data_IF_348474524991
#
_entry.id   IF_348474524991
#
_cell.length_a   1.000
_cell.length_b   1.000
_cell.length_c   1.000
_cell.angle_alpha   90.00
_cell.angle_beta   90.00
_cell.angle_gamma   90.00
#
_symmetry.space_group_name_H-M   'P 1'
#
loop_
_entity.id
_entity.type
_entity.pdbx_description
1 polymer ?
#
# COMPACT_ATOMS: atom_id res chain seq x y z
N UNK A 1 -14.16 8.81 16.22
CA UNK A 1 -15.19 10.09 15.68
C UNK A 1 -15.17 11.41 16.09
N UNK A 2 -15.39 11.28 17.84
CA UNK A 2 -15.68 12.88 18.18
C UNK A 2 -14.66 13.75 17.80
N UNK A 3 -12.92 13.04 18.32
CA UNK A 3 -12.09 14.70 17.91
C UNK A 3 -12.15 14.73 16.61
N UNK A 4 -12.41 14.03 15.56
CA UNK A 4 -12.63 14.54 13.94
C UNK A 4 -13.74 15.54 13.71
N UNK A 5 -15.11 15.54 14.35
CA UNK A 5 -16.33 15.97 14.10
C UNK A 5 -15.44 17.49 14.94
N UNK A 6 -15.05 17.47 16.42
CA UNK A 6 -14.87 18.58 16.91
C UNK A 6 -13.80 19.27 15.77
N UNK A 7 -12.90 18.68 15.77
CA UNK A 7 -11.27 19.11 15.09
C UNK A 7 -11.88 19.80 13.39
N UNK A 8 -12.66 19.41 12.64
CA UNK A 8 -13.21 20.01 11.55
C UNK A 8 -13.90 21.08 12.03
N UNK A 9 -14.94 20.99 12.99
CA UNK A 9 -16.38 22.48 13.20
C UNK A 9 -15.36 23.33 13.90
N UNK A 10 -14.23 22.91 14.35
CA UNK A 10 -13.23 24.35 15.01
C UNK A 10 -12.41 25.08 14.42
N UNK A 11 -11.63 24.28 12.90
CA UNK A 11 -10.70 24.50 11.47
C UNK A 11 -11.78 25.38 10.53
N UNK A 12 -12.91 24.72 10.29
CA UNK A 12 -13.61 24.76 9.67
C UNK A 12 -14.96 25.81 9.50
N UNK A 13 -15.54 25.96 10.94
CA UNK A 13 -16.40 26.73 11.39
C UNK A 13 -18.52 26.71 10.18
N UNK A 14 -17.77 24.97 10.14
CA UNK A 14 -19.24 24.50 9.96
C UNK A 14 -20.16 23.36 10.50
N UNK A 15 -20.67 23.04 9.96
CA UNK A 15 -21.74 22.07 10.98
C UNK A 15 -21.19 20.64 10.18
N UNK A 16 -20.83 19.52 11.01
CA UNK A 16 -20.26 18.35 10.43
C UNK A 16 -21.04 17.66 10.97
N UNK A 17 -21.09 16.49 10.14
CA UNK A 17 -21.97 15.30 10.44
C UNK A 17 -20.88 14.19 10.14
N UNK A 18 -21.11 13.30 11.46
CA UNK A 18 -20.15 12.08 11.00
C UNK A 18 -21.15 10.95 11.02
N UNK A 19 -20.48 9.81 10.35
CA UNK A 19 -21.43 8.40 9.76
C UNK A 19 -20.80 7.45 9.81
N UNK A 20 -20.83 6.17 10.19
CA UNK A 20 -19.99 5.14 10.56
C UNK A 20 -20.64 3.99 9.36
N UNK A 21 -20.08 3.30 8.25
CA UNK A 21 -20.12 2.48 7.63
C UNK A 21 -19.44 1.30 8.46
N UNK A 22 -20.65 0.31 8.96
CA UNK A 22 -19.58 -0.78 9.60
C UNK A 22 -19.29 -1.84 8.57
N UNK A 23 -18.42 -2.48 8.41
CA UNK A 23 -17.70 -3.40 7.62
C UNK A 23 -17.24 -4.91 8.24
N UNK A 24 -17.60 -5.07 9.52
CA UNK A 24 -17.09 -6.14 10.26
C UNK A 24 -18.20 -7.19 10.27
N UNK A 25 -17.18 -8.25 10.78
CA UNK A 25 -18.23 -9.69 10.59
C UNK A 25 -19.66 -10.13 11.93
N UNK A 26 -19.31 -8.99 12.90
CA UNK A 26 -20.21 -9.53 13.93
C UNK A 26 -21.46 -8.69 14.03
N UNK A 27 -22.63 -9.57 13.62
CA UNK A 27 -23.76 -8.64 13.61
C UNK A 27 -24.29 -7.57 14.70
N UNK A 28 -23.62 -7.59 15.83
CA UNK A 28 -24.21 -6.59 17.24
C UNK A 28 -23.14 -6.17 17.33
N UNK A 29 -22.21 -5.70 17.04
CA UNK A 29 -21.19 -4.93 16.97
C UNK A 29 -21.74 -3.72 15.99
N UNK A 30 -22.56 -2.79 17.10
CA UNK A 30 -22.62 -1.16 16.98
C UNK A 30 -22.55 -0.28 17.53
N UNK A 31 -21.15 0.46 17.18
CA UNK A 31 -21.22 1.32 18.03
C UNK A 31 -22.17 2.44 16.93
N UNK A 32 -22.61 3.45 18.05
CA UNK A 32 -23.50 4.32 17.55
C UNK A 32 -23.64 5.63 17.90
N UNK A 33 -22.53 5.65 19.08
CA UNK A 33 -22.46 6.79 20.29
C UNK A 33 -21.03 6.90 20.63
N UNK A 34 -20.19 7.92 21.26
CA UNK A 34 -19.02 8.04 21.74
C UNK A 34 -19.41 9.39 23.19
N UNK A 35 -19.26 8.43 24.40
CA UNK A 35 -19.39 8.99 25.51
C UNK A 35 -18.57 8.98 27.03
N UNK A 36 -18.04 10.22 27.09
CA UNK A 36 -17.33 10.44 28.82
C UNK A 36 -18.14 11.10 29.82
N UNK A 37 -17.56 11.10 31.02
CA UNK A 37 -17.87 11.91 31.70
C UNK A 37 -17.28 11.63 32.93
N UNK A 38 -16.27 12.95 33.33
CA UNK A 38 -15.33 13.26 34.78
C UNK A 38 -16.09 14.53 35.32
N UNK A 39 -15.48 14.47 36.39
CA UNK A 39 -16.36 15.78 37.83
C UNK A 39 -17.40 16.25 37.09
N UNK A 40 -18.61 15.57 36.84
CA UNK A 40 -19.81 15.96 36.61
C UNK A 40 -20.12 17.15 35.06
N UNK A 41 -18.94 16.80 34.19
CA UNK A 41 -18.68 17.39 33.16
C UNK A 41 -18.98 15.95 32.17
N UNK A 42 -20.19 16.03 31.01
CA UNK A 42 -20.77 15.04 30.30
C UNK A 42 -19.99 15.38 28.81
N UNK A 43 -19.69 14.60 28.08
CA UNK A 43 -19.60 14.92 26.81
C UNK A 43 -19.96 13.24 25.93
N UNK A 44 -20.89 14.22 24.83
CA UNK A 44 -21.67 12.54 23.97
C UNK A 44 -21.72 13.02 22.76
N UNK A 45 -21.28 12.00 22.02
CA UNK A 45 -21.46 12.60 20.00
C UNK A 45 -22.82 10.67 19.82
N UNK A 46 -23.95 10.76 19.07
CA UNK A 46 -24.24 9.80 18.59
C UNK A 46 -24.09 10.23 17.08
N UNK A 47 -23.83 9.17 16.20
CA UNK A 47 -23.91 9.16 15.03
C UNK A 47 -24.74 8.10 14.24
N UNK A 48 -25.26 8.33 13.12
CA UNK A 48 -25.82 7.45 12.06
C UNK A 48 -25.06 6.54 12.22
N UNK A 49 -24.82 5.20 11.96
CA UNK A 49 -24.21 3.66 11.52
C UNK A 49 -25.00 3.37 10.87
N UNK A 50 -24.27 2.62 9.39
CA UNK A 50 -24.90 1.72 8.24
C UNK A 50 -24.22 0.80 7.86
N UNK A 51 -24.42 -0.51 8.54
CA UNK A 51 -24.32 -2.07 8.95
C UNK A 51 -24.10 -2.58 7.74
N UNK A 52 -23.46 -2.95 6.76
CA UNK A 52 -23.02 -3.84 5.57
C UNK A 52 -23.91 -4.87 5.57
N UNK A 53 -23.58 -6.28 6.87
CA UNK A 53 -24.41 -7.04 6.92
C UNK A 53 -25.72 -7.04 7.02
N UNK A 54 -26.48 -5.77 7.36
CA UNK A 54 -27.78 -5.36 7.39
C UNK A 54 -28.52 -5.83 5.62
N UNK A 55 -27.70 -5.99 4.65
CA UNK A 55 -28.15 -5.80 3.44
C UNK A 55 -28.29 -7.03 2.75
N UNK A 56 -27.80 -8.26 3.48
CA UNK A 56 -27.56 -9.56 3.09
C UNK A 56 -29.61 -10.19 2.98
N UNK A 57 -29.95 -9.88 3.71
CA UNK A 57 -31.07 -10.32 3.40
C UNK A 57 -32.17 -9.61 2.24
N UNK A 58 -31.65 -8.00 1.87
CA UNK A 58 -31.94 -7.21 0.61
C UNK A 58 -31.42 -7.87 -0.44
N UNK A 59 -30.70 -8.42 -0.89
CA UNK A 59 -29.92 -9.21 -1.85
C UNK A 59 -30.44 -8.46 -3.47
N UNK A 60 -32.36 -9.18 -3.49
CA UNK A 60 -32.59 -8.68 -4.70
C UNK A 60 -32.56 -6.89 -4.86
N UNK A 61 -33.25 -6.21 -3.58
CA UNK A 61 -33.01 -4.82 -3.55
C UNK A 61 -31.50 -4.31 -4.32
N UNK A 62 -30.29 -4.39 -3.68
CA UNK A 62 -29.00 -4.31 -4.34
C UNK A 62 -28.72 -4.21 -5.91
N UNK A 63 -29.16 -5.70 -6.22
CA UNK A 63 -29.13 -6.01 -7.53
C UNK A 63 -29.55 -5.14 -8.30
N UNK A 64 -31.28 -4.77 -8.38
CA UNK A 64 -32.12 -4.02 -8.76
C UNK A 64 -31.41 -2.25 -8.46
N UNK A 65 -31.05 -2.06 -7.72
CA UNK A 65 -30.29 -0.69 -7.12
C UNK A 65 -29.70 0.07 -8.68
N UNK A 66 -29.80 1.30 -8.85
CA UNK A 66 -29.19 2.21 -9.75
C UNK A 66 -28.02 2.80 -8.97
N UNK A 67 -27.69 2.91 -7.94
CA UNK A 67 -26.98 3.05 -6.63
C UNK A 67 -25.35 2.44 -7.00
N UNK A 68 -24.38 2.91 -7.24
CA UNK A 68 -23.33 2.55 -7.64
C UNK A 68 -22.79 1.72 -6.43
N UNK A 69 -22.93 2.23 -5.24
CA UNK A 69 -22.22 1.35 -3.77
C UNK A 69 -23.11 0.43 -3.67
N UNK A 70 -24.26 -0.26 -4.16
CA UNK A 70 -25.04 -1.53 -4.42
C UNK A 70 -24.21 -2.52 -4.72
N UNK A 71 -23.24 -2.03 -5.51
CA UNK A 71 -22.58 -3.27 -6.25
C UNK A 71 -21.11 -3.31 -5.28
N UNK A 72 -21.19 -2.29 -4.42
CA UNK A 72 -19.71 -2.27 -3.26
C UNK A 72 -20.00 -3.10 -2.15
N UNK A 73 -21.47 -2.82 -1.33
CA UNK A 73 -21.96 -3.41 -0.76
C UNK A 73 -21.90 -4.93 -1.12
N UNK A 74 -22.75 -5.30 -2.12
CA UNK A 74 -22.22 -6.68 -2.61
C UNK A 74 -21.28 -7.60 -2.77
N UNK A 75 -20.15 -6.65 -3.07
CA UNK A 75 -18.50 -7.14 -3.38
C UNK A 75 -18.01 -7.59 -1.78
N UNK A 76 -18.50 -6.68 -1.01
CA UNK A 76 -18.25 -6.44 0.37
C UNK A 76 -18.98 -7.75 0.85
N UNK A 77 -20.01 -8.00 0.84
CA UNK A 77 -20.67 -9.42 1.47
C UNK A 77 -20.35 -10.93 0.92
N UNK A 78 -19.74 -10.69 -0.46
CA UNK A 78 -19.51 -11.82 -0.77
C UNK A 78 -17.86 -12.10 -1.01
N UNK A 79 -17.42 -11.08 -0.99
CA UNK A 79 -15.83 -11.57 -0.75
C UNK A 79 -15.65 -11.98 0.69
N UNK A 80 -16.19 -11.71 1.94
CA UNK A 80 -16.09 -12.46 3.02
C UNK A 80 -17.05 -13.99 3.45
N UNK A 81 -18.04 -14.02 2.69
CA UNK A 81 -18.39 -15.58 2.63
C UNK A 81 -18.24 -16.08 1.56
N UNK A 82 -16.74 -16.23 0.50
CA UNK A 82 -16.41 -16.57 -0.23
C UNK A 82 -14.96 -17.17 0.27
N UNK A 83 -14.21 -16.12 1.41
CA UNK A 83 -12.89 -16.46 2.08
C UNK A 83 -12.26 -17.40 1.59
N UNK A 84 -13.17 -18.90 2.14
CA UNK A 84 -12.40 -20.44 1.86
C UNK A 84 -12.78 -20.76 0.86
N UNK A 85 -13.19 -20.26 0.14
CA UNK A 85 -14.07 -21.17 -1.30
C UNK A 85 -13.58 -19.89 -2.64
N UNK A 86 -12.17 -20.32 -3.49
CA UNK A 86 -12.03 -19.67 -4.27
C UNK A 86 -12.62 -19.81 -6.05
N UNK A 87 -13.28 -20.71 -5.91
CA UNK A 87 -14.16 -21.33 -7.17
C UNK A 87 -15.41 -20.34 -7.07
N UNK A 88 -16.28 -20.74 -5.78
CA UNK A 88 -17.30 -19.60 -5.50
C UNK A 88 -17.00 -18.30 -5.38
N UNK A 89 -15.55 -17.77 -5.20
CA UNK A 89 -15.11 -16.41 -4.68
C UNK A 89 -15.37 -15.96 -6.87
N UNK A 90 -14.87 -16.58 -7.86
CA UNK A 90 -14.94 -16.54 -9.09
C UNK A 90 -16.03 -16.38 -9.33
N UNK A 91 -16.87 -17.69 -9.71
CA UNK A 91 -18.28 -17.33 -9.66
C UNK A 91 -18.98 -16.28 -9.41
N UNK A 92 -19.14 -15.49 -8.02
CA UNK A 92 -19.66 -14.51 -7.55
C UNK A 92 -18.72 -13.53 -8.51
N UNK A 93 -17.54 -12.89 -8.20
CA UNK A 93 -16.69 -11.95 -9.00
C UNK A 93 -17.17 -11.87 -10.48
N UNK A 94 -16.96 -12.86 -11.57
CA UNK A 94 -17.94 -12.89 -12.56
C UNK A 94 -19.41 -12.15 -12.71
N UNK A 95 -20.20 -12.41 -11.67
CA UNK A 95 -21.66 -12.20 -11.66
C UNK A 95 -21.51 -10.92 -11.42
N UNK A 96 -20.70 -10.46 -9.91
CA UNK A 96 -20.59 -8.97 -9.93
C UNK A 96 -19.95 -8.04 -11.42
N UNK A 97 -19.20 -8.32 -11.76
CA UNK A 97 -19.03 -7.60 -12.89
C UNK A 97 -19.39 -7.43 -13.98
N UNK A 98 -20.39 -8.82 -14.71
CA UNK A 98 -21.41 -8.86 -15.75
C UNK A 98 -22.75 -7.81 -15.12
N UNK A 99 -22.98 -7.79 -13.80
CA UNK A 99 -23.79 -6.94 -13.40
C UNK A 99 -23.30 -5.50 -13.60
N UNK A 100 -21.95 -5.12 -12.87
CA UNK A 100 -21.66 -3.67 -13.49
C UNK A 100 -21.74 -3.26 -14.58
N UNK A 101 -21.07 -4.29 -15.75
CA UNK A 101 -21.41 -4.13 -17.05
C UNK A 101 -22.94 -3.73 -17.51
N UNK A 102 -23.75 -4.36 -17.14
CA UNK A 102 -25.20 -4.24 -17.57
C UNK A 102 -26.00 -2.77 -16.51
N UNK A 103 -25.19 -2.40 -15.62
CA UNK A 103 -25.93 -1.01 -14.67
C UNK A 103 -26.29 0.11 -15.17
N UNK A 104 -25.41 0.64 -16.94
CA UNK A 104 -25.65 1.63 -17.49
C UNK A 104 -24.67 2.51 -16.73
N UNK A 105 -23.54 1.89 -15.95
CA UNK A 105 -22.89 3.15 -15.21
C UNK A 105 -21.58 4.19 -16.52
N UNK A 106 -21.53 5.10 -16.42
CA UNK A 106 -19.92 5.85 -16.89
C UNK A 106 -19.11 4.99 -17.10
N UNK A 107 -17.99 4.85 -17.84
CA UNK A 107 -17.11 4.02 -18.50
C UNK A 107 -15.85 4.47 -16.94
N UNK A 108 -15.95 5.80 -16.70
CA UNK A 108 -15.21 5.98 -15.65
C UNK A 108 -15.79 5.25 -14.12
N UNK A 109 -16.97 5.20 -13.73
CA UNK A 109 -17.59 4.96 -12.66
C UNK A 109 -17.83 3.23 -13.32
N UNK A 110 -17.49 2.48 -13.64
CA UNK A 110 -17.06 1.06 -13.90
C UNK A 110 -15.98 0.78 -14.13
N UNK A 111 -14.98 1.75 -14.07
CA UNK A 111 -13.41 1.10 -13.84
C UNK A 111 -13.10 1.19 -12.05
N UNK A 112 -13.97 2.27 -11.49
CA UNK A 112 -13.56 2.25 -10.56
C UNK A 112 -13.72 1.54 -9.42
N UNK A 113 -15.68 0.97 -9.81
CA UNK A 113 -16.27 0.15 -9.33
C UNK A 113 -15.35 -1.52 -9.35
N UNK A 114 -14.88 -1.63 -10.69
CA UNK A 114 -14.07 -2.84 -11.34
C UNK A 114 -13.19 -2.64 -10.31
N UNK A 115 -11.91 -1.75 -10.07
CA UNK A 115 -10.80 -1.75 -9.71
C UNK A 115 -11.51 -2.41 -8.51
N UNK A 116 -12.25 -1.87 -7.38
CA UNK A 116 -12.77 -1.93 -5.97
C UNK A 116 -12.98 -3.46 -6.01
N UNK A 117 -13.99 -4.16 -6.87
CA UNK A 117 -14.04 -5.84 -6.53
C UNK A 117 -12.70 -6.13 -7.27
N UNK A 118 -11.93 -5.92 -8.10
CA UNK A 118 -10.68 -6.56 -8.00
C UNK A 118 -10.28 -6.70 -6.85
N UNK A 119 -9.97 -5.61 -5.88
CA UNK A 119 -8.46 -5.30 -4.88
C UNK A 119 -9.16 -6.25 -3.75
N UNK A 120 -10.53 -6.19 -3.33
CA UNK A 120 -11.89 -6.96 -2.51
C UNK A 120 -11.82 -8.66 -3.14
N UNK A 121 -11.59 -8.75 -3.77
CA UNK A 121 -12.25 -10.50 -4.38
C UNK A 121 -10.71 -11.03 -5.43
N UNK A 122 -9.85 -11.04 -4.07
CA UNK A 122 -8.06 -11.31 -4.67
C UNK A 122 -8.13 -12.98 -5.43
N UNK A 123 -8.00 -13.54 -6.43
CA UNK A 123 -8.23 -14.94 -6.83
C UNK A 123 -6.88 -15.32 -7.03
N UNK A 124 -6.82 -16.78 -6.82
CA UNK A 124 -5.12 -17.43 -7.37
C UNK A 124 -5.32 -17.27 -8.92
N UNK A 125 -3.90 -17.37 -9.25
CA UNK A 125 -3.46 -16.88 -10.33
C UNK A 125 -4.08 -17.41 -11.71
N UNK A 126 -3.97 -18.68 -11.13
CA UNK A 126 -5.21 -19.36 -12.51
C UNK A 126 -6.50 -18.94 -12.89
N UNK A 127 -7.09 -19.31 -11.62
CA UNK A 127 -8.55 -18.23 -11.30
C UNK A 127 -8.80 -16.86 -11.93
N UNK A 128 -8.12 -15.96 -11.82
CA UNK A 128 -7.66 -14.71 -12.57
C UNK A 128 -7.72 -15.11 -13.91
N UNK A 129 -6.54 -15.82 -14.55
CA UNK A 129 -6.51 -16.20 -15.57
C UNK A 129 -8.19 -16.31 -16.53
N UNK A 130 -8.56 -17.32 -15.47
CA UNK A 130 -10.07 -17.99 -16.40
C UNK A 130 -11.00 -16.66 -16.26
N UNK A 131 -10.93 -16.15 -15.39
CA UNK A 131 -11.44 -14.53 -15.00
C UNK A 131 -11.37 -13.82 -16.20
N UNK A 132 -10.38 -13.38 -16.33
CA UNK A 132 -10.11 -12.23 -17.95
C UNK A 132 -10.51 -13.26 -19.14
N UNK A 133 -10.38 -14.25 -19.37
CA UNK A 133 -10.83 -14.74 -20.54
C UNK A 133 -12.33 -14.76 -20.61
N UNK A 134 -13.17 -15.09 -19.66
CA UNK A 134 -14.68 -15.29 -19.47
C UNK A 134 -14.86 -13.92 -19.38
N UNK A 135 -14.80 -12.41 -18.80
CA UNK A 135 -15.32 -11.56 -18.87
C UNK A 135 -14.57 -11.00 -20.57
N UNK A 136 -13.37 -11.68 -20.93
CA UNK A 136 -13.04 -10.67 -22.93
C UNK A 136 -14.32 -11.37 -23.54
N UNK A 137 -14.90 -12.68 -23.34
CA UNK A 137 -15.47 -13.53 -24.58
C UNK A 137 -17.27 -12.95 -24.38
N UNK A 138 -17.36 -12.46 -22.99
CA UNK A 138 -18.83 -11.88 -22.71
C UNK A 138 -18.99 -10.60 -23.28
N UNK A 139 -17.14 -9.70 -23.33
CA UNK A 139 -17.42 -8.44 -23.88
C UNK A 139 -17.93 -8.25 -25.28
N UNK A 140 -16.73 -9.55 -25.95
CA UNK A 140 -16.90 -9.35 -27.54
C UNK A 140 -18.29 -9.73 -27.96
N UNK A 141 -18.72 -10.61 -27.25
CA UNK A 141 -20.12 -11.02 -27.80
C UNK A 141 -21.22 -10.04 -27.57
N UNK A 142 -21.14 -8.97 -26.56
CA UNK A 142 -21.75 -8.26 -26.41
C UNK A 142 -21.30 -6.40 -27.36
N UNK A 143 -20.71 -6.85 -27.95
CA UNK A 143 -19.88 -5.66 -28.65
C UNK A 143 -19.39 -4.64 -27.52
N UNK A 144 -19.70 -4.66 -25.88
CA UNK A 144 -18.91 -3.72 -25.55
C UNK A 144 -17.66 -3.63 -25.09
N UNK A 145 -16.86 -2.39 -25.73
CA UNK A 145 -15.63 -2.18 -25.13
C UNK A 145 -14.86 -1.57 -23.11
N UNK A 146 -15.61 -2.02 -23.14
CA UNK A 146 -15.45 -1.22 -21.47
C UNK A 146 -13.90 -1.76 -20.93
N UNK A 147 -13.22 -3.40 -21.22
CA UNK A 147 -12.37 -3.89 -20.04
C UNK A 147 -11.12 -3.79 -20.91
N UNK A 148 -11.37 -3.25 -22.41
CA UNK A 148 -9.88 -3.14 -22.75
C UNK A 148 -9.17 -1.70 -22.77
N UNK A 149 -10.08 -0.91 -22.44
CA UNK A 149 -9.60 0.45 -21.36
C UNK A 149 -9.26 0.14 -19.90
N UNK A 150 -9.87 -0.90 -19.46
CA UNK A 150 -9.39 -1.37 -17.98
C UNK A 150 -8.08 -1.62 -17.93
N UNK A 151 -7.26 -2.66 -18.80
CA UNK A 151 -6.76 -3.51 -19.18
C UNK A 151 -5.64 -2.59 -19.73
N UNK A 152 -5.66 -1.70 -20.26
CA UNK A 152 -4.91 -0.60 -20.52
C UNK A 152 -4.26 -0.12 -19.35
N UNK A 153 -4.91 0.64 -18.43
CA UNK A 153 -4.94 1.56 -17.25
C UNK A 153 -4.46 0.37 -16.43
N UNK A 154 -5.54 -0.71 -15.81
CA UNK A 154 -3.86 -1.13 -14.88
C UNK A 154 -3.18 -2.28 -15.38
N UNK A 155 -2.39 -2.13 -16.61
CA UNK A 155 -1.21 -1.95 -17.13
C UNK A 155 -0.68 -0.84 -17.24
N UNK A 156 -0.83 0.57 -17.52
CA UNK A 156 -0.21 1.75 -16.79
C UNK A 156 0.28 2.24 -15.29
N UNK A 157 -1.28 1.75 -14.39
CA UNK A 157 -0.99 1.79 -13.37
C UNK A 157 -0.13 0.43 -12.49
N UNK A 158 0.35 -0.45 -13.08
CA UNK A 158 1.44 -0.95 -12.76
C UNK A 158 2.80 -0.93 -12.76
N UNK A 159 2.48 -0.48 -14.31
CA UNK A 159 4.20 0.15 -15.09
C UNK A 159 4.29 1.74 -13.45
N UNK A 160 3.76 2.27 -13.62
CA UNK A 160 3.56 3.36 -12.68
C UNK A 160 3.65 3.59 -11.39
N UNK A 161 3.41 2.43 -11.06
CA UNK A 161 3.60 1.84 -9.45
C UNK A 161 5.20 1.45 -9.56
N UNK A 162 5.69 0.25 -10.27
CA UNK A 162 6.92 -0.63 -11.14
C UNK A 162 8.42 0.61 -10.67
N UNK A 163 7.72 2.02 -11.42
CA UNK A 163 8.45 2.82 -11.53
C UNK A 163 8.38 3.81 -10.39
N UNK A 164 7.75 3.63 -10.29
CA UNK A 164 8.24 4.65 -8.33
C UNK A 164 8.90 4.02 -7.49
N UNK A 165 8.86 2.52 -7.50
CA UNK A 165 9.25 1.51 -6.66
C UNK A 165 11.08 1.52 -7.02
N UNK A 166 10.74 1.31 -8.30
CA UNK A 166 12.63 1.17 -9.15
C UNK A 166 13.30 2.48 -8.78
N UNK A 167 12.07 3.62 -8.99
CA UNK A 167 12.89 5.14 -8.51
C UNK A 167 13.61 5.29 -7.51
N UNK A 168 12.73 4.97 -6.24
CA UNK A 168 12.99 4.58 -4.82
C UNK A 168 14.27 3.68 -4.03
N UNK A 169 14.02 2.28 -5.02
CA UNK A 169 15.02 1.54 -4.19
C UNK A 169 16.09 2.01 -5.34
N UNK A 170 16.82 2.69 -6.09
CA UNK A 170 17.65 3.02 -7.45
C UNK A 170 18.12 4.48 -6.27
N UNK A 171 17.49 5.62 -6.12
CA UNK A 171 17.53 6.47 -4.80
C UNK A 171 18.60 5.90 -3.63
N UNK A 172 17.93 4.60 -2.85
CA UNK A 172 18.07 4.30 -1.68
C UNK A 172 19.80 3.64 -2.43
N UNK A 173 19.83 2.87 -3.04
CA UNK A 173 21.03 2.82 -3.31
C UNK A 173 21.89 3.35 -3.42
N UNK A 174 21.73 4.84 -4.64
CA UNK A 174 22.65 5.51 -4.85
C UNK A 174 23.10 6.53 -3.39
N UNK A 175 22.47 6.47 -2.43
CA UNK A 175 22.67 7.08 -1.16
C UNK A 175 23.42 5.82 -0.71
N UNK A 176 23.26 5.12 -0.52
CA UNK A 176 24.32 3.88 0.62
C UNK A 176 25.55 3.99 -0.23
N UNK A 177 25.75 3.47 -1.53
CA UNK A 177 26.91 3.86 -2.13
C UNK A 177 27.74 4.87 -2.17
N UNK A 178 26.79 6.65 -2.32
CA UNK A 178 27.66 7.77 -2.13
C UNK A 178 28.10 7.55 -0.58
N UNK A 179 27.24 7.23 1.02
CA UNK A 179 27.58 7.40 2.06
C UNK A 179 29.24 6.36 2.29
N UNK A 180 29.14 5.25 0.95
CA UNK A 180 30.35 4.07 1.41
C UNK A 180 31.31 4.81 0.65
N UNK A 181 31.68 5.02 -0.24
CA UNK A 181 32.39 5.96 -1.30
C UNK A 181 33.22 7.09 -0.60
N UNK A 182 32.44 8.15 0.10
CA UNK A 182 32.38 9.09 0.88
C UNK A 182 33.26 8.63 2.49
N UNK A 183 32.81 7.48 2.76
CA UNK A 183 33.79 7.13 3.90
C UNK A 183 34.91 6.33 3.90
N UNK A 184 34.80 5.66 2.69
CA UNK A 184 36.62 5.26 2.18
C UNK A 184 37.60 6.91 1.98
N UNK A 185 37.13 7.63 0.83
CA UNK A 185 37.50 8.76 1.01
C UNK A 185 38.22 9.64 2.05
N UNK A 186 37.45 9.98 2.61
CA UNK A 186 37.49 10.70 4.12
C UNK A 186 38.36 9.67 4.90
N UNK A 187 38.62 8.36 4.88
CA UNK A 187 39.57 7.50 5.95
C UNK A 187 40.73 7.65 5.24
N UNK A 188 40.82 7.31 3.91
CA UNK A 188 42.33 7.92 2.97
C UNK A 188 42.84 9.24 3.19
N UNK A 189 41.95 9.77 3.52
CA UNK A 189 42.62 11.35 2.63
C UNK A 189 43.22 11.50 4.45
N UNK A 190 42.40 11.13 5.75
CA UNK A 190 43.03 11.20 7.34
C UNK A 190 44.41 10.66 7.31
N UNK A 191 44.49 9.54 6.67
CA UNK A 191 45.42 8.49 6.47
C UNK A 191 46.71 9.45 5.85
N UNK A 192 46.63 9.79 4.86
CA UNK A 192 47.40 10.33 3.86
C UNK A 192 47.65 12.04 4.46
N UNK A 193 46.96 12.23 5.22
CA UNK A 193 47.20 13.81 5.71
C UNK A 193 47.98 13.44 7.08
N UNK A 194 47.93 12.25 7.91
CA UNK A 194 49.02 12.06 9.15
C UNK A 194 50.18 11.83 8.55
N UNK A 195 50.14 10.55 7.87
CA UNK A 195 51.33 9.67 7.52
C UNK A 195 52.24 9.70 5.79
N UNK A 196 51.61 10.60 5.25
CA UNK A 196 52.01 11.15 3.56
C UNK A 196 50.96 9.81 2.68
N UNK A 197 52.01 9.37 1.72
CA UNK A 197 51.69 8.36 0.86
C UNK A 197 51.33 6.71 1.29
N UNK A 198 50.24 6.50 1.00
CA UNK A 198 49.49 5.27 1.57
C UNK A 198 50.22 4.20 0.80
N UNK A 199 50.43 3.25 0.90
CA UNK A 199 50.65 1.88 0.63
C UNK A 199 49.72 1.27 -0.17
N UNK A 200 49.74 1.06 -1.35
CA UNK A 200 48.64 0.82 -2.48
C UNK A 200 47.84 -0.70 -2.14
N UNK A 201 48.19 -1.63 -0.84
CA UNK A 201 47.42 -2.31 -0.29
C UNK A 201 46.38 -2.10 0.51
N UNK A 202 46.45 -0.46 1.84
CA UNK A 202 45.93 -0.41 2.48
C UNK A 202 44.64 0.49 1.22
N UNK A 203 44.99 1.29 0.65
CA UNK A 203 44.14 1.89 -0.53
C UNK A 203 43.08 0.75 -0.84
N UNK A 204 43.36 -0.15 -0.97
CA UNK A 204 42.47 -0.99 -1.83
C UNK A 204 42.05 -1.99 -0.83
N UNK A 205 42.45 -2.10 0.44
CA UNK A 205 41.42 -2.60 1.11
C UNK A 205 40.93 -1.91 1.58
N UNK A 206 40.87 -0.61 2.27
CA UNK A 206 39.13 0.27 2.61
C UNK A 206 38.56 0.41 1.48
N UNK A 207 39.04 0.11 -0.10
CA UNK A 207 37.91 0.20 -1.26
C UNK A 207 37.22 -0.73 -1.14
N UNK A 208 37.27 -2.25 -0.70
CA UNK A 208 36.79 -3.19 0.19
C UNK A 208 35.77 -3.56 0.42
N UNK A 209 35.75 -2.51 1.52
CA UNK A 209 35.08 -2.07 2.39
C UNK A 209 33.53 -1.86 2.29
N UNK A 210 32.68 -2.90 2.24
CA UNK A 210 30.78 -2.63 1.83
C UNK A 210 29.98 -2.20 3.18
N UNK A 211 30.76 -2.04 4.62
CA UNK A 211 30.18 -1.38 5.70
C UNK A 211 30.30 -0.72 6.28
N UNK A 212 29.73 0.70 6.31
CA UNK A 212 29.91 1.97 6.57
C UNK A 212 29.99 2.15 7.81
N UNK A 213 30.02 1.29 9.19
CA UNK A 213 29.62 0.89 10.35
C UNK A 213 31.18 1.08 10.42
N UNK A 214 32.12 -0.01 9.75
CA UNK A 214 33.50 -0.40 9.67
C UNK A 214 34.00 0.62 9.66
N UNK A 215 34.25 1.43 8.25
CA UNK A 215 34.53 2.55 7.94
C UNK A 215 34.83 3.87 8.86
N UNK A 216 33.40 4.03 9.70
CA UNK A 216 33.28 5.05 10.67
C UNK A 216 33.88 4.93 11.52
N UNK A 217 34.25 3.56 12.12
CA UNK A 217 35.15 3.28 13.26
C UNK A 217 36.43 3.03 13.27
N UNK A 218 36.75 2.85 11.46
CA UNK A 218 38.02 2.44 10.89
C UNK A 218 38.81 4.02 11.13
N UNK A 219 37.65 5.12 10.73
CA UNK A 219 37.83 6.53 10.73
C UNK A 219 38.42 7.41 12.23
N UNK A 220 37.56 6.92 13.28
CA UNK A 220 37.76 7.31 14.38
C UNK A 220 39.24 6.95 15.59
N UNK A 221 39.61 5.36 14.83
CA UNK A 221 40.71 5.14 15.27
C UNK A 221 41.88 5.43 14.86
N UNK A 222 41.81 6.13 13.23
CA UNK A 222 43.08 6.53 12.42
C UNK A 222 43.48 7.46 12.51
N UNK A 223 42.25 8.10 13.69
CA UNK A 223 42.92 9.91 14.10
C UNK A 223 43.74 9.48 15.50
N UNK A 224 43.89 8.19 16.16
CA UNK A 224 44.67 8.25 17.34
C UNK A 224 45.59 7.21 17.60
N UNK A 225 46.16 6.51 16.14
CA UNK A 225 46.85 5.68 16.11
C UNK A 225 48.14 6.01 15.78
N UNK A 226 49.28 5.44 16.13
CA UNK A 226 50.68 6.27 16.13
C UNK A 226 51.38 5.96 14.92
N UNK A 227 50.85 5.00 14.09
CA UNK A 227 51.74 4.39 12.69
C UNK A 227 50.87 3.41 11.68
N UNK A 228 51.47 3.71 10.36
CA UNK A 228 50.69 2.48 9.40
C UNK A 228 50.61 1.50 9.83
N UNK A 229 51.85 1.00 10.41
CA UNK A 229 51.53 -0.77 10.73
C UNK A 229 50.51 -1.17 11.53
N UNK A 230 50.34 -0.37 12.62
CA UNK A 230 49.50 -0.64 13.48
C UNK A 230 47.56 -0.56 12.87
N UNK A 231 47.55 0.31 11.91
CA UNK A 231 46.12 0.44 11.32
C UNK A 231 46.36 -0.80 10.36
N UNK A 232 47.17 -1.65 9.62
CA UNK A 232 46.95 -2.48 8.93
C UNK A 232 46.53 -3.58 9.63
N UNK A 233 46.82 -3.99 10.76
CA UNK A 233 46.42 -4.75 11.76
C UNK A 233 45.07 -4.44 12.17
N UNK A 234 44.18 -3.46 11.78
CA UNK A 234 42.78 -3.12 11.96
C UNK A 234 42.19 -3.05 11.22
N UNK A 235 42.73 -3.99 9.98
CA UNK A 235 41.88 -3.80 8.51
C UNK A 235 41.31 -5.05 8.75
N UNK A 236 39.81 -5.24 8.10
CA UNK A 236 39.34 -7.06 8.02
C UNK A 236 40.43 -7.84 7.42
N UNK A 237 40.82 -8.46 7.63
CA UNK A 237 41.46 -9.62 7.10
C UNK A 237 41.06 -10.76 6.81
N UNK A 238 41.14 -10.72 5.10
CA UNK A 238 40.33 -11.81 4.96
C UNK A 238 40.31 -13.17 5.33
#
# INVERSE_FOLDING_TARGET
MYTYNYRLFDRHKKRVISLAVLADEEANWRPSSYNYQLGGCRVSLDFPIAKLLDYEPSWSSLENSKNPFAIVVMAHLKSKATKRNPENRLQWKLSLVRLLLESGFSRQDIRQLFRFIDWIMVLPEELAINFKTEIRSYEEARKMRYVTSIERLAKQEGIEEGLQEGRQLGLELGIQEGILQMGRDNLIEVMETRFGELPTSIVNAVNQINDSSVLKTLLKRAISIPSISEFEQLLPQD
#
